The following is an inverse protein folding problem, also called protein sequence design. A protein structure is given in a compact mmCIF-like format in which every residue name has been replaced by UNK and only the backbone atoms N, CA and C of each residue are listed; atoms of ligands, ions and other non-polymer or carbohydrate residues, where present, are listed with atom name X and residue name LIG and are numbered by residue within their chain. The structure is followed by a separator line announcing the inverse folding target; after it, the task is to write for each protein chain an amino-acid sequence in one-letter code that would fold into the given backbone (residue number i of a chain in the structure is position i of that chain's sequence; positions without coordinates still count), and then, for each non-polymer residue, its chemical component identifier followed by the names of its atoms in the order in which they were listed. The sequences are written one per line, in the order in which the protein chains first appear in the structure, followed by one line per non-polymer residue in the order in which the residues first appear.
data_IF_139599925931
#
_entry.id   IF_139599925931
#
_cell.length_a   1.000
_cell.length_b   1.000
_cell.length_c   1.000
_cell.angle_alpha   90.00
_cell.angle_beta   90.00
_cell.angle_gamma   90.00
#
_symmetry.space_group_name_H-M   'P 1'
#
loop_
_entity.id
_entity.type
_entity.pdbx_description
1 polymer ?
#
# COMPACT_ATOMS: atom_id res chain seq x y z
N UNK A 1 22.85 11.58 -20.73
CA UNK A 1 21.92 12.57 -22.03
C UNK A 1 20.94 12.85 -20.83
N UNK A 2 20.19 13.76 -21.26
CA UNK A 2 19.04 14.51 -20.63
C UNK A 2 18.01 13.29 -20.47
N UNK A 3 17.65 12.54 -21.90
CA UNK A 3 16.58 11.16 -21.63
C UNK A 3 16.85 10.33 -20.40
N UNK A 4 18.37 10.05 -19.80
CA UNK A 4 18.13 8.86 -19.26
C UNK A 4 17.50 9.16 -17.94
N UNK A 5 17.65 10.76 -17.56
CA UNK A 5 17.24 11.17 -16.69
C UNK A 5 15.92 11.09 -16.04
N UNK A 6 15.51 11.60 -17.42
CA UNK A 6 13.87 11.38 -17.26
C UNK A 6 13.67 10.45 -17.05
N UNK A 7 14.03 9.23 -17.85
CA UNK A 7 13.50 7.80 -17.73
C UNK A 7 13.59 7.13 -16.64
N UNK A 8 14.80 7.57 -15.60
CA UNK A 8 14.91 7.41 -14.38
C UNK A 8 13.61 8.10 -13.10
N UNK A 9 13.47 8.88 -13.26
CA UNK A 9 12.56 9.99 -13.11
C UNK A 9 11.53 8.79 -13.15
N UNK A 10 10.92 8.72 -14.12
CA UNK A 10 9.62 7.92 -14.75
C UNK A 10 9.13 6.41 -13.75
N UNK A 11 10.87 5.73 -14.03
CA UNK A 11 10.34 4.46 -13.37
C UNK A 11 10.83 4.42 -12.06
N UNK A 12 11.27 5.88 -10.99
CA UNK A 12 11.41 5.07 -9.61
C UNK A 12 10.01 5.69 -9.46
N UNK A 13 8.87 6.41 -10.54
CA UNK A 13 7.46 7.12 -10.09
C UNK A 13 6.85 6.12 -10.27
N UNK A 14 7.20 4.92 -11.15
CA UNK A 14 6.22 3.68 -11.28
C UNK A 14 6.59 2.85 -9.88
N UNK A 15 7.50 2.93 -9.75
CA UNK A 15 8.54 2.03 -8.48
C UNK A 15 7.53 2.07 -7.42
N UNK A 16 7.38 3.17 -7.14
CA UNK A 16 7.10 3.88 -5.81
C UNK A 16 5.22 3.80 -5.88
N UNK A 17 4.65 3.77 -7.05
CA UNK A 17 3.20 3.68 -7.40
C UNK A 17 2.71 2.26 -7.36
N UNK A 18 3.23 1.40 -7.80
CA UNK A 18 3.38 -0.15 -7.55
C UNK A 18 3.27 -0.62 -6.15
N UNK A 19 4.67 -0.16 -5.67
CA UNK A 19 4.82 -0.20 -3.71
C UNK A 19 3.48 0.15 -2.87
N UNK A 20 3.16 1.46 -3.42
CA UNK A 20 1.58 1.78 -2.62
C UNK A 20 0.47 0.99 -3.04
N UNK A 21 0.09 0.53 -4.45
CA UNK A 21 -0.84 -0.63 -4.86
C UNK A 21 -0.63 -1.93 -4.33
N UNK A 22 0.17 -2.40 -3.89
CA UNK A 22 0.68 -3.96 -2.96
C UNK A 22 0.30 -3.56 -0.99
N UNK A 23 0.77 -2.49 -0.59
CA UNK A 23 0.49 -1.85 0.65
C UNK A 23 -1.18 -2.30 0.85
N UNK A 24 -1.82 -1.51 -0.59
CA UNK A 24 -3.55 -1.15 -0.11
C UNK A 24 -4.00 -2.86 -0.66
N UNK A 25 -3.28 -3.25 -1.51
CA UNK A 25 -4.05 -4.54 -2.17
C UNK A 25 -4.17 -5.41 -0.60
N UNK A 26 -2.27 -5.21 0.06
CA UNK A 26 -2.42 -6.57 1.65
C UNK A 26 -3.23 -6.20 2.73
N UNK A 27 -3.67 -4.94 2.95
CA UNK A 27 -4.31 -4.01 4.14
C UNK A 27 -6.01 -4.59 3.75
N UNK A 28 -6.28 -4.63 2.09
CA UNK A 28 -7.57 -4.87 1.85
C UNK A 28 -8.19 -6.40 2.02
N UNK A 29 -6.53 -7.35 1.87
CA UNK A 29 -6.97 -8.79 2.04
C UNK A 29 -6.77 -9.33 3.34
N UNK A 30 -6.15 -8.63 4.09
CA UNK A 30 -6.12 -8.95 5.64
C UNK A 30 -7.53 -8.45 6.64
N UNK A 31 -8.33 -7.46 5.91
CA UNK A 31 -9.65 -7.20 6.10
C UNK A 31 -10.80 -8.27 5.51
N UNK A 32 -10.55 -8.84 4.71
CA UNK A 32 -11.13 -9.92 3.47
C UNK A 32 -11.05 -11.42 4.94
N UNK A 33 -9.96 -11.61 4.76
CA UNK A 33 -9.43 -12.57 5.91
C UNK A 33 -10.15 -12.51 7.26
N UNK A 34 -11.01 -11.58 7.71
CA UNK A 34 -11.65 -11.41 8.89
C UNK A 34 -12.43 -12.97 8.66
N UNK A 35 -12.74 -13.43 10.26
CA UNK A 35 -13.81 -14.20 10.35
C UNK A 35 -15.16 -13.53 9.99
N UNK A 36 -15.40 -12.25 9.90
CA UNK A 36 -17.00 -11.15 10.45
C UNK A 36 -16.77 -10.70 8.63
N UNK A 37 -17.73 -11.24 7.74
CA UNK A 37 -17.50 -10.23 6.40
C UNK A 37 -18.04 -8.43 7.14
N UNK A 38 -16.64 -7.86 6.69
CA UNK A 38 -16.63 -6.57 6.88
C UNK A 38 -16.98 -5.39 5.94
N UNK A 39 -18.10 -5.00 5.44
CA UNK A 39 -18.68 -4.29 4.13
C UNK A 39 -17.27 -3.33 4.09
N UNK A 40 -17.14 -2.77 2.98
CA UNK A 40 -16.71 -1.85 2.51
C UNK A 40 -17.19 -0.46 2.46
N UNK A 41 -16.48 0.70 2.89
CA UNK A 41 -17.24 1.86 2.75
C UNK A 41 -17.70 2.14 4.55
N UNK A 42 -18.44 0.75 5.66
CA UNK A 42 -18.13 0.61 6.39
C UNK A 42 -17.47 1.64 7.52
N UNK A 43 -18.28 2.12 8.51
CA UNK A 43 -16.97 2.61 9.68
C UNK A 43 -15.67 1.35 9.91
N UNK A 44 -15.91 0.40 10.22
CA UNK A 44 -15.61 -0.70 10.84
C UNK A 44 -14.68 -1.01 9.22
N UNK A 45 -15.06 -0.97 8.78
CA UNK A 45 -13.81 -1.38 7.58
C UNK A 45 -12.65 -0.05 7.76
N UNK A 46 -12.93 1.07 7.58
CA UNK A 46 -12.31 2.47 7.76
C UNK A 46 -11.63 2.45 8.27
N UNK A 47 -11.69 1.77 9.27
CA UNK A 47 -10.59 1.34 11.20
C UNK A 47 -9.61 0.43 10.80
N UNK A 48 -9.72 -0.74 10.23
CA UNK A 48 -9.11 -1.81 9.87
C UNK A 48 -8.32 -1.30 8.51
N UNK A 49 -8.77 -0.55 8.05
CA UNK A 49 -7.91 -0.44 6.41
C UNK A 49 -7.11 0.79 7.01
N UNK A 50 -7.37 1.57 7.66
CA UNK A 50 -6.06 3.04 8.40
C UNK A 50 -5.28 1.93 8.88
N UNK A 51 -5.82 1.45 9.85
CA UNK A 51 -4.76 0.37 10.91
C UNK A 51 -3.25 -0.74 10.07
N UNK A 52 -4.42 -1.12 9.19
CA UNK A 52 -3.29 -2.21 8.42
C UNK A 52 -2.52 -1.70 7.40
N UNK A 53 -3.28 -0.38 6.51
CA UNK A 53 -2.39 0.26 5.79
C UNK A 53 -0.77 0.88 6.71
N UNK A 54 -1.37 1.03 7.51
CA UNK A 54 -0.23 1.97 8.57
C UNK A 54 0.64 0.63 9.38
N UNK A 55 0.19 -0.36 9.36
CA UNK A 55 0.88 -1.69 9.45
C UNK A 55 1.87 -2.19 8.60
N UNK A 56 1.14 -2.20 7.36
CA UNK A 56 2.21 -2.69 6.20
C UNK A 56 3.47 -1.40 5.52
N UNK A 57 3.04 0.13 5.82
CA UNK A 57 4.07 1.14 5.57
C UNK A 57 4.65 0.51 6.45
N UNK A 58 4.89 0.64 7.96
CA UNK A 58 5.54 0.58 8.73
C UNK A 58 6.53 -0.51 8.69
N UNK A 59 6.35 -1.71 7.96
CA UNK A 59 6.54 -2.98 7.69
C UNK A 59 8.07 -1.95 6.11
N UNK A 60 7.86 -1.07 5.31
CA UNK A 60 8.22 -0.86 4.51
C UNK A 60 9.30 0.01 5.06
N UNK A 61 9.07 1.18 5.76
CA UNK A 61 10.18 1.63 6.37
C UNK A 61 11.58 0.86 7.48
N UNK A 62 10.71 -0.61 7.56
CA UNK A 62 11.78 -1.39 8.12
C UNK A 62 12.81 -2.50 7.34
N UNK A 63 11.91 -2.05 6.02
CA UNK A 63 13.15 -2.97 4.98
C UNK A 63 14.09 -1.79 4.29
N UNK A 64 13.72 -0.38 4.55
CA UNK A 64 14.80 0.65 3.82
C UNK A 64 16.13 1.12 4.96
N UNK A 65 16.08 0.20 5.72
CA UNK A 65 17.20 0.43 6.94
C UNK A 65 18.21 -0.59 6.79
#
# INVERSE_FOLDING_TARGET
EPNEIRLSVVKTLEEELKLYDLIEKKAIEKIQSQKKAIEEGSREWEILYRKYYNDEISKLGTFLE
#
